data_IF_833324843320
#
_entry.id   IF_833324843320
#
_cell.length_a   1.000
_cell.length_b   1.000
_cell.length_c   1.000
_cell.angle_alpha   90.00
_cell.angle_beta   90.00
_cell.angle_gamma   90.00
#
_symmetry.space_group_name_H-M   'P 1'
#
loop_
_entity.id
_entity.type
_entity.pdbx_description
1 polymer ?
#
# COMPACT_ATOMS: atom_id res chain seq x y z
N UNK A 1 -0.68 20.46 -16.84
CA UNK A 1 -0.49 19.92 -18.01
C UNK A 1 -1.06 18.21 -17.00
N UNK A 2 -1.73 18.16 -17.54
CA UNK A 2 -2.39 16.40 -17.02
C UNK A 2 -1.48 15.59 -17.97
N UNK A 3 -1.56 14.14 -17.18
CA UNK A 3 -1.07 13.20 -17.89
C UNK A 3 -1.29 12.84 -18.76
N UNK A 4 -2.64 13.00 -19.45
CA UNK A 4 -3.42 12.97 -20.58
C UNK A 4 -3.19 13.68 -21.72
N UNK A 5 -2.86 14.79 -21.60
CA UNK A 5 -2.31 15.93 -22.20
C UNK A 5 -0.82 15.80 -22.95
N UNK A 6 -0.16 15.25 -21.75
CA UNK A 6 1.67 14.44 -22.69
C UNK A 6 1.28 13.63 -23.78
N UNK A 7 0.26 12.47 -23.34
CA UNK A 7 0.11 11.60 -24.06
C UNK A 7 -0.35 12.23 -25.71
N UNK A 8 -1.23 12.94 -25.86
CA UNK A 8 -1.84 13.65 -26.84
C UNK A 8 -0.95 13.96 -27.89
N UNK A 9 -0.07 15.03 -27.05
CA UNK A 9 1.24 15.72 -27.35
C UNK A 9 2.10 14.82 -28.04
N UNK A 10 2.52 13.76 -27.34
CA UNK A 10 3.40 12.37 -27.55
C UNK A 10 2.87 12.18 -28.88
N UNK A 11 1.97 11.92 -29.33
CA UNK A 11 1.00 11.20 -29.99
C UNK A 11 1.52 12.20 -31.27
N UNK A 12 0.59 13.60 -31.62
CA UNK A 12 0.82 14.30 -31.80
C UNK A 12 2.50 14.86 -33.38
N UNK A 13 2.99 14.85 -31.80
CA UNK A 13 4.43 14.58 -32.51
C UNK A 13 5.14 13.65 -33.33
N UNK A 14 4.72 12.48 -32.55
CA UNK A 14 5.53 11.41 -33.20
C UNK A 14 4.62 10.33 -34.16
N UNK A 15 3.48 10.49 -34.10
CA UNK A 15 2.26 9.76 -34.54
C UNK A 15 2.13 8.03 -33.80
N UNK A 16 2.72 7.88 -32.81
CA UNK A 16 3.42 7.12 -32.09
C UNK A 16 2.47 6.76 -30.58
N UNK A 17 2.06 6.18 -29.87
CA UNK A 17 1.27 5.88 -28.74
C UNK A 17 1.91 4.86 -27.58
N UNK A 18 1.74 5.12 -26.48
CA UNK A 18 2.59 4.38 -25.35
C UNK A 18 2.42 2.81 -25.76
N UNK A 19 1.49 2.15 -26.60
CA UNK A 19 2.04 0.77 -26.70
C UNK A 19 3.09 0.58 -27.81
N UNK A 20 3.42 1.68 -29.00
CA UNK A 20 4.08 1.15 -29.85
C UNK A 20 5.60 1.43 -29.49
N UNK A 21 5.77 2.87 -28.32
CA UNK A 21 6.75 2.96 -27.64
C UNK A 21 6.89 1.94 -26.56
N UNK A 22 6.29 1.32 -25.97
CA UNK A 22 6.45 -0.01 -25.28
C UNK A 22 7.31 -1.08 -25.85
N UNK A 23 6.68 -1.68 -27.38
CA UNK A 23 7.25 -2.34 -28.05
C UNK A 23 8.38 -2.15 -28.72
N UNK A 24 8.86 -0.54 -29.17
CA UNK A 24 10.24 -0.48 -29.19
C UNK A 24 11.03 -0.35 -27.95
N UNK A 25 10.68 -0.05 -26.86
CA UNK A 25 11.68 -0.11 -25.74
C UNK A 25 12.11 -1.83 -25.44
N UNK A 26 11.26 -2.95 -25.59
CA UNK A 26 11.13 -3.86 -25.68
C UNK A 26 11.99 -4.40 -26.40
N UNK A 27 12.06 -4.20 -27.65
CA UNK A 27 12.74 -4.69 -28.65
C UNK A 27 14.41 -3.95 -29.18
N UNK A 28 14.48 -2.62 -28.25
CA UNK A 28 15.56 -2.44 -27.54
C UNK A 28 16.60 -3.04 -26.62
N UNK A 29 15.71 -3.69 -25.49
CA UNK A 29 16.41 -4.64 -24.36
C UNK A 29 16.10 -3.33 -23.21
N UNK A 30 15.72 -2.60 -23.18
CA UNK A 30 15.36 -1.11 -22.20
C UNK A 30 14.17 -1.35 -20.96
N UNK A 31 13.62 -2.64 -21.15
CA UNK A 31 12.36 -3.09 -20.59
C UNK A 31 12.67 -4.51 -19.72
N UNK A 32 12.99 -4.09 -18.87
CA UNK A 32 13.33 -5.38 -18.21
C UNK A 32 12.93 -4.98 -16.45
N UNK A 33 12.53 -6.29 -15.41
CA UNK A 33 12.69 -6.09 -13.83
C UNK A 33 13.37 -5.31 -13.56
N UNK A 34 14.43 -4.46 -13.73
CA UNK A 34 15.19 -3.60 -13.50
C UNK A 34 15.68 -2.01 -14.41
N UNK A 35 14.62 -2.05 -15.01
CA UNK A 35 14.50 -1.06 -16.47
C UNK A 35 14.19 0.61 -15.17
N UNK A 36 15.33 1.16 -15.93
CA UNK A 36 15.71 2.47 -14.95
C UNK A 36 14.84 3.43 -15.98
N UNK A 37 14.95 4.58 -15.90
CA UNK A 37 14.09 5.76 -16.31
C UNK A 37 15.22 6.27 -16.88
N UNK A 38 16.51 6.75 -16.88
CA UNK A 38 17.48 7.09 -17.48
C UNK A 38 17.68 6.93 -18.62
N UNK A 39 18.30 5.17 -19.05
CA UNK A 39 18.51 4.83 -20.13
C UNK A 39 17.40 5.59 -21.14
N UNK A 40 16.16 5.03 -20.74
CA UNK A 40 15.02 5.31 -21.31
C UNK A 40 14.43 6.51 -21.75
N UNK A 41 14.56 8.11 -20.78
CA UNK A 41 14.35 9.27 -21.39
C UNK A 41 15.64 9.35 -22.23
N UNK A 42 17.11 9.01 -21.93
CA UNK A 42 18.03 9.58 -22.96
C UNK A 42 17.64 8.90 -24.66
N UNK A 43 17.29 7.68 -24.77
CA UNK A 43 17.09 7.10 -25.89
C UNK A 43 15.45 7.78 -26.48
N UNK A 44 14.44 8.11 -25.63
CA UNK A 44 13.51 8.82 -26.30
C UNK A 44 13.86 10.50 -26.29
N UNK A 45 14.45 10.94 -25.71
CA UNK A 45 15.21 12.05 -26.10
C UNK A 45 16.17 11.75 -27.50
N UNK A 46 16.82 11.23 -28.04
CA UNK A 46 18.02 11.52 -29.10
C UNK A 46 17.24 10.55 -30.35
N UNK A 47 16.40 9.91 -30.14
CA UNK A 47 15.64 8.98 -31.40
C UNK A 47 14.64 9.65 -31.66
N UNK A 48 13.31 10.45 -30.57
CA UNK A 48 12.10 11.38 -30.53
C UNK A 48 11.90 12.50 -30.57
N UNK A 49 13.03 13.41 -29.71
CA UNK A 49 13.06 14.37 -29.80
C UNK A 49 11.96 14.88 -28.56
N UNK A 50 11.77 14.28 -27.36
CA UNK A 50 11.20 14.20 -26.77
C UNK A 50 11.64 14.28 -25.34
N UNK A 51 11.04 15.42 -24.75
CA UNK A 51 11.60 16.41 -23.55
C UNK A 51 11.66 15.45 -22.40
N UNK A 52 11.86 15.63 -21.31
CA UNK A 52 11.81 14.86 -20.06
C UNK A 52 10.49 14.99 -19.82
N UNK A 53 9.42 15.51 -19.31
CA UNK A 53 8.99 14.93 -19.24
C UNK A 53 7.51 14.31 -19.20
N UNK A 54 7.86 14.43 -21.03
CA UNK A 54 7.15 13.68 -22.09
C UNK A 54 8.06 11.98 -22.36
N UNK A 55 8.86 12.67 -21.79
CA UNK A 55 9.63 10.73 -21.42
C UNK A 55 9.12 9.81 -20.20
N UNK A 56 9.07 10.72 -19.40
CA UNK A 56 8.85 10.48 -18.20
C UNK A 56 7.44 9.52 -17.92
N UNK A 57 6.14 10.58 -18.63
CA UNK A 57 4.77 10.22 -19.23
C UNK A 57 5.16 8.78 -19.45
N UNK A 58 5.96 8.55 -20.76
CA UNK A 58 5.63 7.27 -21.42
C UNK A 58 6.30 6.27 -20.37
N UNK A 59 7.43 6.52 -20.13
CA UNK A 59 7.89 5.51 -19.27
C UNK A 59 7.18 5.09 -17.96
N UNK A 60 6.13 5.70 -17.47
CA UNK A 60 5.21 5.64 -16.44
C UNK A 60 4.29 4.66 -17.32
N UNK A 61 3.63 4.78 -18.41
CA UNK A 61 3.00 3.75 -19.18
C UNK A 61 4.02 2.45 -19.94
N UNK A 62 5.26 2.63 -20.37
CA UNK A 62 5.92 1.57 -20.14
C UNK A 62 6.66 0.84 -18.90
N UNK A 63 6.57 1.29 -18.09
CA UNK A 63 6.42 0.08 -16.63
C UNK A 63 5.24 -0.82 -16.95
N UNK A 64 6.18 -1.89 -17.19
CA UNK A 64 5.33 -3.36 -16.24
C UNK A 64 4.46 -2.27 -15.17
N UNK A 65 2.87 -2.12 -15.26
CA UNK A 65 2.31 -2.08 -14.07
C UNK A 65 2.71 -3.37 -13.44
N UNK A 66 3.33 -3.01 -12.21
CA UNK A 66 3.61 -4.48 -11.04
C UNK A 66 1.96 -5.24 -11.35
N UNK A 67 2.25 -5.91 -12.05
CA UNK A 67 1.08 -7.01 -12.25
C UNK A 67 1.51 -7.14 -10.69
N UNK A 68 1.04 -7.08 -9.70
CA UNK A 68 0.60 -7.78 -8.45
C UNK A 68 0.35 -9.51 -8.74
N UNK A 69 0.44 -9.67 -9.84
CA UNK A 69 -0.01 -11.28 -10.42
C UNK A 69 0.23 -12.46 -9.59
N UNK A 70 0.64 -11.81 -7.98
CA UNK A 70 1.75 -12.56 -7.03
C UNK A 70 0.77 -13.15 -6.22
N UNK A 71 -0.53 -12.21 -5.88
CA UNK A 71 -1.46 -12.11 -4.84
C UNK A 71 -2.79 -12.40 -5.30
N UNK A 72 -2.96 -13.45 -5.59
CA UNK A 72 -4.80 -13.27 -6.01
C UNK A 72 -5.48 -12.93 -4.51
N UNK A 73 -5.35 -12.79 -3.74
CA UNK A 73 -5.15 -11.86 -2.17
C UNK A 73 -4.70 -10.77 -2.01
N UNK A 74 -5.25 -9.38 -2.08
CA UNK A 74 -4.73 -8.13 -1.50
C UNK A 74 -3.96 -8.07 -0.38
N UNK A 75 -4.47 -8.93 0.68
CA UNK A 75 -3.60 -9.80 1.82
C UNK A 75 -1.83 -9.66 1.92
N UNK A 76 -2.04 -10.87 0.86
CA UNK A 76 -0.90 -11.50 0.72
C UNK A 76 0.27 -10.36 0.20
N UNK A 77 -0.15 -9.23 -0.15
CA UNK A 77 0.39 -8.26 -0.32
C UNK A 77 0.88 -7.34 0.91
N UNK A 78 0.07 -7.54 1.54
CA UNK A 78 0.90 -6.96 2.99
C UNK A 78 1.80 -7.50 4.10
N UNK A 79 1.61 -8.77 3.93
CA UNK A 79 2.40 -10.16 4.41
C UNK A 79 3.48 -10.58 3.43
N UNK A 80 3.75 -9.83 2.25
CA UNK A 80 5.08 -10.18 1.39
C UNK A 80 6.69 -10.20 1.75
N UNK A 81 7.19 -11.20 1.59
CA UNK A 81 8.64 -10.79 2.20
C UNK A 81 9.10 -11.26 3.73
N UNK A 82 9.50 -10.37 4.23
CA UNK A 82 10.16 -10.50 5.15
C UNK A 82 8.92 -9.96 6.24
N UNK A 83 8.23 -9.68 5.94
CA UNK A 83 6.91 -9.29 6.68
C UNK A 83 5.65 -10.83 6.54
N UNK A 84 6.15 -11.73 5.72
CA UNK A 84 5.15 -12.42 5.89
C UNK A 84 5.24 -13.99 7.37
N UNK A 85 6.03 -13.45 8.65
CA UNK A 85 6.27 -13.94 9.79
C UNK A 85 4.88 -13.47 10.76
N UNK A 86 4.50 -12.41 10.47
CA UNK A 86 3.64 -11.62 10.63
C UNK A 86 2.34 -11.88 10.21
N UNK A 87 2.35 -12.60 9.47
CA UNK A 87 0.38 -13.29 8.67
C UNK A 87 0.20 -14.33 9.71
N UNK A 88 0.32 -15.45 10.47
CA UNK A 88 0.05 -16.09 11.68
C UNK A 88 -0.72 -15.32 12.54
N UNK A 89 0.02 -14.49 13.34
CA UNK A 89 0.03 -13.49 14.28
C UNK A 89 -1.59 -12.28 13.72
N UNK A 90 -1.30 -11.67 12.63
CA UNK A 90 -2.55 -11.15 11.88
C UNK A 90 -3.91 -11.83 11.98
N UNK A 91 -3.37 -13.39 11.51
CA UNK A 91 -5.06 -14.35 11.43
C UNK A 91 -5.63 -14.76 12.45
N UNK A 92 -4.62 -14.75 13.38
CA UNK A 92 -4.92 -15.12 15.26
C UNK A 92 -5.84 -13.90 15.62
N UNK A 93 -5.60 -12.53 15.42
CA UNK A 93 -6.28 -11.54 15.51
C UNK A 93 -7.09 -11.34 14.71
N UNK A 94 -6.85 -11.30 13.66
CA UNK A 94 -8.70 -10.86 12.84
C UNK A 94 -9.44 -12.33 13.41
N UNK A 95 -9.34 -13.69 13.42
CA UNK A 95 -9.76 -14.34 14.42
C UNK A 95 -11.16 -14.13 15.83
N UNK A 96 -10.19 -13.23 16.27
CA UNK A 96 -10.60 -12.86 17.83
C UNK A 96 -11.27 -11.75 17.71
N UNK A 97 -11.01 -10.92 16.79
CA UNK A 97 -11.89 -9.67 16.12
C UNK A 97 -12.92 -9.83 15.67
N UNK A 98 -13.10 -10.83 15.19
CA UNK A 98 -14.22 -11.67 14.59
C UNK A 98 -15.46 -11.85 15.77
N UNK A 99 -15.08 -12.43 16.66
CA UNK A 99 -15.71 -13.03 17.81
C UNK A 99 -16.42 -11.73 18.42
N UNK A 100 -15.89 -10.19 17.93
CA UNK A 100 -16.81 -9.63 18.82
C UNK A 100 -18.32 -9.09 18.00
N UNK A 101 -18.14 -9.71 16.69
CA UNK A 101 -19.61 -9.69 16.10
C UNK A 101 -19.22 -9.23 14.41
N UNK A 102 -20.02 -8.54 13.72
CA UNK A 102 -19.96 -8.50 12.35
C UNK A 102 -18.04 -7.25 11.78
N UNK A 103 -17.06 -8.01 11.54
CA UNK A 103 -15.95 -7.14 11.07
C UNK A 103 -16.10 -7.86 9.60
N UNK A 104 -15.53 -6.60 8.80
CA UNK A 104 -15.18 -6.43 7.72
C UNK A 104 -13.66 -5.77 7.64
N UNK A 105 -12.71 -6.37 6.32
CA UNK A 105 -11.72 -5.71 6.24
C UNK A 105 -11.82 -4.90 4.82
N UNK A 106 -10.62 -3.77 4.87
CA UNK A 106 -10.26 -3.05 3.78
C UNK A 106 -8.89 -2.92 3.11
N UNK A 107 -8.56 -3.13 2.08
CA UNK A 107 -7.03 -2.53 1.95
C UNK A 107 -7.10 -1.39 1.27
N UNK A 108 -5.72 -0.67 2.06
CA UNK A 108 -4.71 -0.04 1.25
C UNK A 108 -3.53 -0.54 1.04
N UNK A 109 -2.45 0.63 0.51
CA UNK A 109 -0.94 -0.04 0.01
C UNK A 109 0.03 -0.20 1.24
N UNK A 110 -1.06 0.79 2.59
CA UNK A 110 -0.03 0.73 3.82
C UNK A 110 0.20 -0.19 4.70
N UNK A 111 -1.91 -0.19 4.94
CA UNK A 111 -2.62 -1.19 6.44
C UNK A 111 -3.50 -1.63 5.77
N UNK A 112 -3.77 -2.95 6.58
CA UNK A 112 -5.18 -3.68 6.44
C UNK A 112 -5.94 -2.86 7.73
N UNK A 113 -7.40 -2.21 7.09
CA UNK A 113 -8.18 -1.51 8.17
C UNK A 113 -9.47 -2.72 8.53
N UNK A 114 -9.32 -1.97 10.15
CA UNK A 114 -11.16 -3.57 10.24
C UNK A 114 -12.23 -2.36 10.68
N UNK A 115 -13.18 -2.74 10.04
CA UNK A 115 -14.38 -2.43 9.99
C UNK A 115 -15.54 -3.03 10.88
N UNK A 116 -16.43 -2.01 11.28
CA UNK A 116 -17.84 -2.68 11.95
C UNK A 116 -18.47 -1.69 10.98
N UNK A 117 -19.36 -2.91 9.94
CA UNK A 117 -20.46 -1.81 9.05
C UNK A 117 -19.69 -1.07 7.88
N UNK A 118 -19.35 0.31 8.47
CA UNK A 118 -19.14 0.87 7.79
C UNK A 118 -17.85 2.39 8.05
N UNK A 119 -17.90 1.79 9.44
CA UNK A 119 -17.28 2.50 10.66
C UNK A 119 -15.88 1.52 10.94
N UNK A 120 -14.94 2.70 10.12
CA UNK A 120 -13.13 2.25 10.84
C UNK A 120 -12.88 2.03 12.35
N UNK A 121 -12.72 1.36 12.87
CA UNK A 121 -12.13 1.06 14.41
C UNK A 121 -11.11 0.64 14.83
N UNK A 122 -10.31 0.26 13.63
CA UNK A 122 -8.72 -0.10 13.61
C UNK A 122 -8.03 -0.23 12.96
N UNK A 123 -6.97 -0.15 12.21
CA UNK A 123 -6.02 -0.48 11.21
C UNK A 123 -4.98 -1.27 11.50
N UNK A 124 -4.11 -2.22 11.05
CA UNK A 124 -2.83 -3.50 10.92
C UNK A 124 -1.90 -2.46 10.20
N UNK A 125 -1.04 -1.85 10.17
CA UNK A 125 0.22 -1.76 9.44
C UNK A 125 1.26 -2.67 9.69
N UNK A 126 2.20 -3.25 8.62
CA UNK A 126 3.16 -4.62 8.87
C UNK A 126 4.17 -3.89 8.42
N UNK A 127 5.48 -3.98 9.10
CA UNK A 127 6.59 -3.78 8.95
C UNK A 127 7.62 -5.43 9.52
N UNK A 128 8.55 -5.02 8.42
CA UNK A 128 10.00 -6.51 8.74
C UNK A 128 9.42 -7.21 9.91
N UNK A 129 9.62 -6.37 10.95
CA UNK A 129 9.83 -6.35 12.53
C UNK A 129 8.75 -6.71 13.35
N UNK A 130 7.57 -5.86 12.87
CA UNK A 130 6.41 -5.56 14.11
C UNK A 130 5.39 -5.52 13.43
N UNK A 131 3.71 -5.48 13.88
CA UNK A 131 2.85 -5.04 13.74
C UNK A 131 2.68 -3.75 13.95
N UNK A 132 2.16 -2.77 13.77
CA UNK A 132 1.76 -1.53 13.89
C UNK A 132 0.06 -1.34 14.31
N UNK A 133 -0.68 -1.55 15.56
CA UNK A 133 -2.16 -1.51 15.32
C UNK A 133 -2.52 -0.18 16.03
N UNK A 134 -3.44 0.15 14.73
CA UNK A 134 -3.87 1.25 15.02
C UNK A 134 -5.55 1.20 15.63
N UNK A 135 -5.72 2.26 16.44
CA UNK A 135 -6.81 2.11 17.35
C UNK A 135 -8.01 3.50 17.53
N UNK A 136 -8.97 3.50 16.65
CA UNK A 136 -9.45 4.22 16.64
C UNK A 136 -10.37 4.62 18.11
N UNK A 137 -10.23 5.19 19.35
CA UNK A 137 -10.79 5.68 20.70
C UNK A 137 -10.97 6.86 21.28
N UNK A 138 -11.75 7.92 21.16
CA UNK A 138 -11.28 9.05 21.17
C UNK A 138 -10.97 9.58 22.76
N UNK A 139 -12.27 8.34 23.32
CA UNK A 139 -12.58 8.84 24.65
C UNK A 139 -11.41 8.58 26.00
N UNK A 140 -10.63 7.65 25.30
CA UNK A 140 -9.16 7.02 25.86
C UNK A 140 -8.10 8.07 25.83
N UNK A 141 -7.39 8.35 27.16
CA UNK A 141 -6.24 8.99 27.65
C UNK A 141 -5.23 7.60 26.87
N UNK A 142 -4.13 7.86 26.22
CA UNK A 142 -2.80 6.93 26.40
C UNK A 142 -2.08 6.91 27.44
N UNK A 143 -1.94 5.51 27.61
CA UNK A 143 -1.47 4.96 28.58
C UNK A 143 -0.82 3.61 28.49
N UNK A 144 0.41 3.80 29.02
CA UNK A 144 1.88 2.80 29.09
C UNK A 144 1.72 2.21 27.54
N UNK A 145 1.58 1.24 26.75
CA UNK A 145 2.06 0.85 25.24
C UNK A 145 0.80 1.38 24.78
N UNK A 146 -0.23 1.91 25.20
CA UNK A 146 -1.18 2.68 24.30
C UNK A 146 -1.21 3.86 24.24
N UNK A 147 -0.04 4.24 23.26
CA UNK A 147 0.32 5.48 22.52
C UNK A 147 -0.39 6.33 22.09
N UNK A 148 -0.67 7.57 21.97
CA UNK A 148 -1.09 8.31 21.06
C UNK A 148 -1.12 7.97 19.78
N UNK A 149 -1.41 8.07 18.28
CA UNK A 149 -0.80 7.85 17.36
C UNK A 149 -0.44 9.09 16.58
N UNK A 150 -0.67 10.28 17.44
CA UNK A 150 0.26 11.50 16.29
C UNK A 150 0.15 11.65 15.30
N UNK A 151 1.46 11.93 14.68
CA UNK A 151 1.55 11.85 13.21
C UNK A 151 1.53 10.63 12.40
N UNK A 152 1.73 9.67 12.90
CA UNK A 152 1.17 8.25 12.02
C UNK A 152 0.43 8.03 11.08
N UNK A 153 -0.31 7.72 11.78
CA UNK A 153 -1.47 8.22 10.76
C UNK A 153 -3.09 8.50 11.66
N UNK A 154 -3.50 9.62 10.90
CA UNK A 154 -4.49 10.21 11.48
C UNK A 154 -6.40 9.77 11.13
N UNK A 155 -6.18 8.68 10.84
CA UNK A 155 -7.44 7.92 10.89
C UNK A 155 -7.73 7.19 12.19
N UNK A 156 -6.91 7.21 13.39
CA UNK A 156 -6.72 6.17 14.50
C UNK A 156 -6.05 7.38 15.45
N UNK A 157 -6.61 7.24 17.02
CA UNK A 157 -6.36 7.80 18.20
C UNK A 157 -4.83 7.01 18.49
N UNK A 158 -4.85 6.14 18.70
CA UNK A 158 -3.98 5.55 19.65
C UNK A 158 -2.65 4.13 18.65
N UNK A 159 -1.86 3.92 19.00
CA UNK A 159 -1.39 3.08 18.45
C UNK A 159 -0.21 2.37 19.39
N UNK A 160 -0.35 0.88 18.93
CA UNK A 160 0.00 -0.11 19.79
C UNK A 160 1.32 -1.11 18.84
N UNK A 161 2.64 -1.04 19.35
CA UNK A 161 3.64 -1.59 18.82
C UNK A 161 3.63 -3.20 18.98
N UNK A 162 3.40 -3.89 18.05
CA UNK A 162 3.65 -5.58 18.87
C UNK A 162 4.74 -5.75 18.11
N UNK A 163 5.76 -6.18 18.71
CA UNK A 163 6.85 -7.12 18.43
C UNK A 163 7.13 -8.49 18.35
N UNK A 164 6.11 -8.95 19.15
CA UNK A 164 5.99 -10.68 19.82
C UNK A 164 3.98 -10.73 19.39
N UNK A 165 4.16 -12.06 19.39
CA UNK A 165 2.74 -12.49 19.03
C UNK A 165 2.22 -12.36 20.55
N UNK A 166 2.53 -12.81 21.43
CA UNK A 166 2.24 -12.71 22.77
C UNK A 166 1.92 -11.59 23.97
N UNK A 167 1.94 -10.34 22.69
CA UNK A 167 1.90 -9.20 23.17
C UNK A 167 0.11 -8.90 22.63
N UNK A 168 -0.48 -9.65 22.03
CA UNK A 168 -1.78 -9.76 21.30
C UNK A 168 -2.37 -10.28 22.62
N UNK A 169 -2.30 -9.60 23.90
CA UNK A 169 -2.89 -9.81 24.89
C UNK A 169 -4.63 -9.72 24.99
N UNK A 170 -4.88 -9.99 26.14
CA UNK A 170 -5.84 -9.35 27.27
C UNK A 170 -6.16 -7.96 27.05
N UNK A 171 -5.24 -7.16 27.38
CA UNK A 171 -5.04 -5.83 27.10
C UNK A 171 -5.80 -5.20 25.95
N UNK A 172 -4.74 -5.60 24.85
CA UNK A 172 -4.73 -4.95 23.72
C UNK A 172 -6.21 -5.20 22.72
N UNK A 173 -6.64 -6.76 23.14
CA UNK A 173 -7.99 -7.23 22.84
C UNK A 173 -9.22 -6.75 23.54
N UNK A 174 -9.22 -5.98 25.02
CA UNK A 174 -10.22 -4.76 25.30
C UNK A 174 -10.14 -3.56 24.85
N UNK A 175 -9.03 -2.84 24.62
CA UNK A 175 -8.72 -1.82 23.54
C UNK A 175 -9.70 -1.54 22.45
N UNK A 176 -9.19 -2.81 21.34
CA UNK A 176 -10.11 -3.40 20.60
C UNK A 176 -11.64 -3.56 20.55
N UNK A 177 -11.72 -4.19 21.47
CA UNK A 177 -13.40 -4.57 21.50
C UNK A 177 -13.61 -2.89 22.19
N UNK A 178 -13.32 -2.20 22.48
CA UNK A 178 -13.94 -1.13 23.60
C UNK A 178 -14.30 0.16 21.62
N UNK A 179 -13.08 0.04 21.02
CA UNK A 179 -13.31 0.37 19.85
C UNK A 179 -13.98 0.25 18.58
N UNK A 180 -14.61 -1.35 18.86
CA UNK A 180 -15.50 -1.85 18.23
C UNK A 180 -16.86 -0.98 18.62
N UNK A 181 -16.80 -1.17 19.49
CA UNK A 181 -18.03 -1.25 20.54
C UNK A 181 -18.33 0.23 20.12
N UNK A 182 -17.43 1.32 20.10
CA UNK A 182 -17.58 2.59 20.14
C UNK A 182 -17.64 3.33 18.33
N UNK A 183 -18.13 2.36 17.70
CA UNK A 183 -17.87 2.11 16.28
C UNK A 183 -19.32 2.37 15.57
#
# INVERSE_FOLDING_TARGET
MSFQAYIDTIREKTGLGPADFKALAEAKGLLGPDAKAGPIVAWLAADYGLGRGHAMALFATMKPTRVVDRFDDPMDAHFSGARSQWRPTFDALLETVRGFGEVSIAYTNSYVSLLKGKAKFAIVAVTSDRLDIGIKLKDAAPEGRFEASGSWNSMVTHRVRVTDAAQIDAELIDWLRRAYDAA
#
